data_IF_528083055406
#
_entry.id   IF_528083055406
#
_cell.length_a   1.000
_cell.length_b   1.000
_cell.length_c   1.000
_cell.angle_alpha   90.00
_cell.angle_beta   90.00
_cell.angle_gamma   90.00
#
_symmetry.space_group_name_H-M   'P 1'
#
loop_
_entity.id
_entity.type
_entity.pdbx_description
1 polymer ?
#
# COMPACT_ATOMS: atom_id res chain seq x y z
N UNK A 1 -106.12 -17.41 2.42
CA UNK A 1 -104.95 -16.70 2.26
C UNK A 1 -103.88 -17.13 1.88
N UNK A 2 -103.32 -17.34 0.96
CA UNK A 2 -102.93 -15.95 0.55
C UNK A 2 -101.75 -16.02 -0.08
N UNK A 3 -101.43 -16.31 -1.79
CA UNK A 3 -99.66 -16.06 -2.64
C UNK A 3 -99.22 -17.33 -2.37
N UNK A 4 -98.74 -18.31 -4.05
CA UNK A 4 -98.27 -17.53 -5.01
C UNK A 4 -96.59 -17.78 -4.89
N UNK A 5 -96.07 -17.91 -5.71
CA UNK A 5 -95.61 -18.38 -7.54
C UNK A 5 -94.60 -18.94 -7.39
N UNK A 6 -94.70 -19.85 -8.89
CA UNK A 6 -93.87 -20.15 -9.89
C UNK A 6 -91.93 -20.14 -10.00
N UNK A 7 -91.56 -21.49 -10.28
CA UNK A 7 -90.70 -22.01 -11.53
C UNK A 7 -89.50 -21.04 -11.93
N UNK A 8 -88.20 -21.69 -11.86
CA UNK A 8 -87.98 -22.01 -13.21
C UNK A 8 -86.21 -22.58 -13.23
N UNK A 9 -86.04 -23.78 -14.04
CA UNK A 9 -84.57 -24.17 -14.28
C UNK A 9 -84.07 -23.39 -15.78
N UNK A 10 -82.83 -23.08 -15.62
CA UNK A 10 -82.03 -22.90 -16.55
C UNK A 10 -80.87 -23.18 -16.97
N UNK A 11 -80.69 -24.07 -18.03
CA UNK A 11 -79.30 -24.94 -18.28
C UNK A 11 -78.39 -23.62 -19.08
N UNK A 12 -76.72 -23.62 -19.04
CA UNK A 12 -76.44 -22.66 -19.52
C UNK A 12 -75.54 -23.40 -19.85
N UNK A 13 -75.64 -23.56 -21.20
CA UNK A 13 -74.03 -24.03 -22.46
C UNK A 13 -73.52 -23.07 -23.16
N UNK A 14 -71.77 -23.10 -22.90
CA UNK A 14 -70.92 -21.45 -23.48
C UNK A 14 -69.71 -22.74 -23.20
N UNK A 15 -69.13 -22.91 -24.59
CA UNK A 15 -68.67 -22.76 -25.29
C UNK A 15 -67.24 -21.91 -25.46
N UNK A 16 -66.09 -22.03 -25.55
CA UNK A 16 -64.74 -22.59 -26.20
C UNK A 16 -64.06 -21.09 -25.72
N UNK A 17 -63.01 -21.01 -25.05
CA UNK A 17 -61.85 -20.14 -24.83
C UNK A 17 -60.77 -20.76 -24.85
N UNK A 18 -60.20 -21.78 -26.01
CA UNK A 18 -58.76 -21.59 -26.12
C UNK A 18 -57.61 -20.80 -25.81
N UNK A 19 -57.14 -20.49 -25.13
CA UNK A 19 -56.06 -19.34 -24.42
C UNK A 19 -54.99 -19.93 -25.22
N UNK A 20 -54.42 -19.46 -26.31
CA UNK A 20 -53.47 -19.04 -27.01
C UNK A 20 -52.37 -18.06 -25.90
N UNK A 21 -51.85 -18.95 -24.96
CA UNK A 21 -50.83 -18.51 -24.10
C UNK A 21 -49.61 -17.92 -24.48
N UNK A 22 -49.58 -16.84 -25.49
CA UNK A 22 -48.46 -15.97 -26.14
C UNK A 22 -47.46 -16.07 -24.89
N UNK A 23 -46.66 -17.15 -24.44
CA UNK A 23 -45.47 -16.75 -23.47
C UNK A 23 -44.75 -15.69 -23.58
N UNK A 24 -45.26 -14.40 -23.11
CA UNK A 24 -44.19 -12.85 -22.80
C UNK A 24 -42.30 -13.54 -22.61
N UNK A 25 -41.53 -13.76 -23.69
CA UNK A 25 -39.83 -13.84 -23.04
C UNK A 25 -39.64 -12.74 -22.65
N UNK A 26 -40.21 -12.70 -21.17
CA UNK A 26 -39.17 -11.91 -20.65
C UNK A 26 -38.18 -11.49 -20.41
N UNK A 27 -37.42 -10.74 -21.90
CA UNK A 27 -36.15 -10.10 -21.72
C UNK A 27 -35.64 -9.46 -20.34
N UNK A 28 -35.16 -10.64 -19.68
CA UNK A 28 -33.94 -10.18 -18.48
C UNK A 28 -33.26 -9.03 -19.41
N UNK A 29 -33.17 -8.09 -18.35
CA UNK A 29 -31.79 -6.68 -18.93
C UNK A 29 -30.73 -7.36 -18.48
N UNK A 30 -29.73 -6.99 -19.51
CA UNK A 30 -27.87 -8.00 -19.21
C UNK A 30 -27.47 -6.99 -17.99
N UNK A 31 -27.18 -7.41 -17.20
CA UNK A 31 -26.74 -7.40 -15.92
C UNK A 31 -25.62 -5.71 -16.31
N UNK A 32 -25.56 -4.88 -16.00
CA UNK A 32 -25.01 -3.90 -16.03
C UNK A 32 -23.91 -4.01 -15.53
N UNK A 33 -22.49 -3.40 -16.35
CA UNK A 33 -20.83 -4.04 -15.93
C UNK A 33 -21.25 -2.45 -14.84
N UNK A 34 -20.66 -3.15 -13.93
CA UNK A 34 -20.27 -2.59 -12.42
C UNK A 34 -18.58 -1.77 -12.44
N UNK A 35 -18.47 -0.86 -12.71
CA UNK A 35 -17.11 -0.23 -12.63
C UNK A 35 -16.34 -0.07 -11.19
N UNK A 36 -15.46 -0.32 -11.36
CA UNK A 36 -14.61 -0.86 -10.03
C UNK A 36 -13.74 0.45 -9.98
N UNK A 37 -13.88 0.79 -8.59
CA UNK A 37 -13.30 2.16 -8.60
C UNK A 37 -12.27 1.70 -7.40
N UNK A 38 -10.81 2.11 -7.40
CA UNK A 38 -9.27 2.22 -6.70
C UNK A 38 -9.54 3.37 -6.24
N UNK A 39 -9.46 3.60 -5.03
CA UNK A 39 -8.81 5.07 -4.23
C UNK A 39 -7.35 5.08 -3.79
N UNK A 40 -6.94 5.75 -2.96
CA UNK A 40 -5.62 5.84 -2.47
C UNK A 40 -6.02 6.29 -1.08
N UNK A 41 -5.30 5.91 -0.15
CA UNK A 41 -5.44 5.73 1.51
C UNK A 41 -4.39 5.67 1.83
N UNK A 42 -4.42 6.94 2.79
CA UNK A 42 -3.27 7.54 3.74
C UNK A 42 -2.74 6.93 4.89
N UNK A 43 -1.51 6.57 5.04
CA UNK A 43 -1.54 6.18 6.23
C UNK A 43 0.10 6.09 6.87
N UNK A 44 0.51 6.06 8.13
CA UNK A 44 1.83 5.82 8.64
C UNK A 44 2.28 5.14 8.50
N UNK A 45 2.38 4.08 7.50
CA UNK A 45 3.17 3.05 6.90
C UNK A 45 3.59 3.33 5.41
N UNK A 46 3.04 4.36 5.08
CA UNK A 46 3.09 4.36 3.64
C UNK A 46 1.43 4.51 3.08
N UNK A 47 1.56 5.22 1.80
CA UNK A 47 0.21 5.34 0.96
C UNK A 47 0.21 4.07 0.26
N UNK A 48 -1.34 3.34 0.32
CA UNK A 48 -2.21 2.71 -0.29
C UNK A 48 -3.46 2.54 -0.88
N UNK A 49 -3.45 1.34 -1.97
CA UNK A 49 -5.08 1.01 -2.54
C UNK A 49 -5.90 0.48 -2.06
N UNK A 50 -6.98 1.01 -1.90
CA UNK A 50 -7.91 0.34 -1.44
C UNK A 50 -9.20 0.58 -2.92
N UNK A 51 -10.63 -0.37 -2.05
CA UNK A 51 -11.75 -0.19 -3.11
C UNK A 51 -12.48 1.09 -2.72
N UNK A 52 -13.75 1.09 -3.13
CA UNK A 52 -14.65 2.38 -3.08
C UNK A 52 -15.13 2.34 -1.42
N UNK A 53 -15.47 1.27 -1.08
CA UNK A 53 -15.24 0.66 0.62
C UNK A 53 -14.52 0.96 1.36
N UNK A 54 -13.32 1.46 0.70
CA UNK A 54 -12.07 1.21 1.64
C UNK A 54 -11.50 -0.06 2.53
N UNK A 55 -12.23 -1.24 1.58
CA UNK A 55 -10.92 -2.42 1.73
C UNK A 55 -9.57 -2.46 1.07
N UNK A 56 -8.65 -2.77 1.87
CA UNK A 56 -7.21 -2.67 1.16
C UNK A 56 -7.09 -3.86 0.29
N UNK A 57 -6.03 -3.06 -0.72
CA UNK A 57 -5.77 -4.09 -1.87
C UNK A 57 -4.47 -4.49 -2.07
N UNK A 58 -3.15 -5.68 -2.09
CA UNK A 58 -2.85 -6.39 -2.21
C UNK A 58 -1.98 -6.26 -3.46
N UNK A 59 -1.19 -6.77 -3.84
CA UNK A 59 0.08 -7.40 -4.99
C UNK A 59 0.38 -8.50 -4.22
N UNK A 60 0.63 -9.50 -5.11
CA UNK A 60 1.25 -11.01 -4.56
C UNK A 60 3.11 -10.91 -5.71
N UNK A 61 3.93 -10.98 -5.14
CA UNK A 61 5.26 -11.13 -5.63
C UNK A 61 5.31 -12.27 -6.34
N UNK A 62 4.62 -13.36 -5.95
CA UNK A 62 5.30 -14.16 -7.09
C UNK A 62 4.41 -14.39 -8.56
N UNK A 63 3.25 -13.34 -8.74
CA UNK A 63 2.59 -12.79 -9.60
C UNK A 63 3.89 -12.12 -10.45
N UNK A 64 3.71 -12.02 -12.22
CA UNK A 64 4.37 -10.84 -12.89
C UNK A 64 3.61 -10.02 -13.33
N UNK A 65 3.70 -9.19 -13.88
CA UNK A 65 2.98 -8.09 -14.63
C UNK A 65 1.98 -8.57 -15.77
N UNK A 66 0.90 -8.31 -15.30
CA UNK A 66 -0.51 -8.74 -15.82
C UNK A 66 -0.82 -10.10 -15.81
N UNK A 67 0.22 -11.01 -15.29
CA UNK A 67 -0.57 -12.78 -15.48
C UNK A 67 -0.67 -13.09 -13.84
N UNK A 68 -1.67 -13.06 -13.62
CA UNK A 68 -2.16 -13.49 -12.01
C UNK A 68 -1.71 -15.75 -11.62
N UNK A 69 -1.09 -15.13 -10.92
CA UNK A 69 -1.25 -16.74 -10.71
C UNK A 69 -2.01 -17.52 -9.38
N UNK A 70 -2.41 -16.94 -8.47
CA UNK A 70 -3.09 -16.99 -7.35
C UNK A 70 -4.62 -17.68 -8.03
N UNK A 71 -4.97 -18.91 -8.23
CA UNK A 71 -6.31 -19.76 -8.15
C UNK A 71 -6.28 -20.91 -7.22
N UNK A 72 -7.85 -21.48 -7.59
CA UNK A 72 -8.03 -22.41 -6.20
C UNK A 72 -8.23 -21.92 -4.78
N UNK A 73 -7.55 -22.63 -4.21
CA UNK A 73 -7.10 -22.10 -2.74
C UNK A 73 -6.53 -20.99 -2.57
N UNK A 74 -5.78 -20.62 -3.02
CA UNK A 74 -4.99 -19.27 -3.13
C UNK A 74 -6.17 -18.40 -3.06
N UNK A 75 -6.90 -17.77 -4.28
CA UNK A 75 -8.15 -17.22 -4.66
C UNK A 75 -8.98 -17.29 -3.65
N UNK A 76 -9.12 -18.43 -2.85
CA UNK A 76 -10.58 -18.59 -1.41
C UNK A 76 -9.81 -17.44 -0.31
N UNK A 77 -8.18 -17.62 -0.12
CA UNK A 77 -7.31 -16.50 0.96
C UNK A 77 -7.52 -15.37 0.55
N UNK A 78 -7.12 -15.17 -0.68
CA UNK A 78 -6.82 -13.90 -1.68
C UNK A 78 -7.61 -13.81 -2.83
N UNK A 79 -8.65 -13.41 -2.54
CA UNK A 79 -9.93 -13.39 -3.39
C UNK A 79 -8.96 -11.97 -4.83
N UNK A 80 -9.07 -12.63 -5.87
CA UNK A 80 -8.54 -11.47 -7.01
C UNK A 80 -10.03 -10.22 -7.06
N UNK A 81 -9.29 -8.70 -7.12
CA UNK A 81 -10.20 -7.93 -7.60
C UNK A 81 -11.01 -7.93 -8.90
N UNK A 82 -11.93 -8.46 -8.91
CA UNK A 82 -12.98 -8.88 -10.15
C UNK A 82 -13.64 -7.53 -10.77
N UNK A 83 -13.39 -7.47 -12.00
CA UNK A 83 -14.22 -6.23 -12.49
C UNK A 83 -15.37 -6.80 -13.98
N UNK A 84 -16.46 -6.18 -14.61
CA UNK A 84 -16.93 -6.34 -15.66
C UNK A 84 -16.71 -5.29 -16.66
N UNK A 85 -17.06 -4.21 -16.45
CA UNK A 85 -16.86 -2.66 -16.79
C UNK A 85 -15.33 -2.27 -16.54
N UNK A 86 -15.06 -1.66 -16.59
CA UNK A 86 -13.81 -0.05 -16.64
C UNK A 86 -13.24 -0.28 -15.21
N UNK A 87 -12.25 -0.83 -14.41
CA UNK A 87 -11.68 -0.06 -13.17
C UNK A 87 -11.36 1.10 -13.37
N UNK A 88 -11.93 2.06 -12.70
CA UNK A 88 -11.71 3.52 -12.37
C UNK A 88 -10.82 4.50 -11.41
N UNK A 89 -9.99 5.17 -11.57
CA UNK A 89 -9.84 5.66 -10.56
C UNK A 89 -10.17 6.43 -10.11
N UNK A 90 -10.59 6.38 -8.22
CA UNK A 90 -11.25 7.47 -7.10
C UNK A 90 -10.27 8.71 -6.86
N UNK A 91 -10.43 8.98 -5.17
CA UNK A 91 -10.09 10.19 -4.68
C UNK A 91 -8.46 9.48 -4.24
N UNK A 92 -7.49 10.86 -4.25
CA UNK A 92 -6.04 10.76 -4.31
C UNK A 92 -5.41 10.17 -5.43
N UNK A 93 -5.78 10.11 -6.45
CA UNK A 93 -5.12 10.17 -7.68
C UNK A 93 -5.32 11.02 -8.42
N UNK A 94 -4.04 11.99 -8.60
CA UNK A 94 -3.44 13.46 -9.53
C UNK A 94 -3.27 14.49 -8.47
N UNK A 95 -3.11 14.46 -7.17
CA UNK A 95 -3.04 15.97 -6.50
C UNK A 95 -1.46 15.86 -6.23
N UNK A 96 -0.75 15.26 -6.44
CA UNK A 96 0.77 15.60 -6.79
C UNK A 96 1.27 14.73 -7.70
N UNK A 97 1.94 15.57 -8.64
CA UNK A 97 3.16 15.24 -9.71
C UNK A 97 2.63 14.31 -11.01
N UNK A 98 3.56 14.23 -12.01
CA UNK A 98 2.86 13.47 -13.27
C UNK A 98 3.11 11.99 -12.74
N UNK A 99 3.43 11.74 -11.42
CA UNK A 99 3.67 10.63 -11.21
C UNK A 99 2.33 9.02 -10.09
N UNK A 100 1.59 10.05 -9.62
CA UNK A 100 0.44 9.76 -9.66
C UNK A 100 -0.80 9.75 -10.47
N UNK A 101 -0.59 9.17 -12.14
CA UNK A 101 -2.12 8.85 -12.59
C UNK A 101 -2.26 8.04 -12.56
N UNK A 102 -4.22 7.80 -12.34
CA UNK A 102 -4.75 6.85 -12.52
C UNK A 102 -4.58 6.28 -13.96
N UNK A 103 -4.08 6.42 -14.70
CA UNK A 103 -3.61 5.83 -16.12
C UNK A 103 -3.02 4.44 -16.02
N UNK A 104 -2.33 4.17 -14.69
CA UNK A 104 -1.81 2.97 -14.29
C UNK A 104 -2.61 1.72 -13.85
N UNK A 105 -4.14 2.37 -13.73
CA UNK A 105 -5.07 1.03 -13.92
C UNK A 105 -5.40 0.14 -15.08
N UNK A 106 -5.31 -0.98 -14.96
CA UNK A 106 -5.50 -1.73 -16.02
C UNK A 106 -6.37 -3.38 -15.95
N UNK A 107 -6.47 -3.53 -16.36
CA UNK A 107 -6.99 -5.33 -16.08
C UNK A 107 -6.12 -6.60 -16.97
N UNK A 108 -6.27 -8.01 -16.31
CA UNK A 108 -5.61 -8.92 -16.59
C UNK A 108 -6.86 -9.85 -17.10
N UNK A 109 -6.83 -10.58 -17.99
CA UNK A 109 -7.63 -11.69 -18.07
C UNK A 109 -7.05 -13.20 -17.04
N UNK A 110 -7.74 -13.38 -16.42
CA UNK A 110 -7.51 -14.88 -15.66
C UNK A 110 -8.46 -15.94 -16.57
N UNK A 111 -7.57 -17.41 -16.02
CA UNK A 111 -7.66 -18.86 -17.11
C UNK A 111 -9.07 -19.27 -16.56
N UNK A 112 -9.48 -18.65 -15.49
CA UNK A 112 -10.91 -19.17 -15.44
C UNK A 112 -11.99 -18.44 -15.73
N UNK A 113 -11.74 -17.67 -16.86
CA UNK A 113 -12.59 -16.44 -17.88
C UNK A 113 -13.10 -14.96 -17.00
N UNK A 114 -12.73 -14.88 -16.04
CA UNK A 114 -12.89 -13.91 -15.16
C UNK A 114 -12.02 -12.45 -15.26
N UNK A 115 -12.26 -11.28 -15.21
CA UNK A 115 -10.90 -10.27 -15.66
C UNK A 115 -11.08 -9.93 -14.06
N UNK A 116 -9.50 -9.31 -13.87
CA UNK A 116 -8.80 -8.90 -12.98
C UNK A 116 -8.52 -7.63 -13.03
N UNK A 117 -8.84 -6.59 -12.00
CA UNK A 117 -7.79 -4.77 -11.98
C UNK A 117 -6.54 -5.35 -11.58
N UNK A 118 -5.55 -5.04 -12.77
CA UNK A 118 -4.82 -4.54 -12.24
C UNK A 118 -3.99 -3.24 -12.09
N UNK A 119 -2.56 -2.97 -11.10
CA UNK A 119 -2.46 -1.69 -10.82
C UNK A 119 -0.72 -1.24 -11.21
N UNK A 120 -0.66 -0.32 -12.22
CA UNK A 120 0.74 -0.26 -12.67
C UNK A 120 1.01 -1.82 -13.40
N UNK A 121 -0.12 -2.83 -13.69
CA UNK A 121 0.20 -3.98 -14.45
C UNK A 121 0.28 -5.11 -13.03
N UNK A 122 0.75 -4.87 -11.87
CA UNK A 122 0.21 -6.20 -10.60
C UNK A 122 -1.17 -6.34 -10.64
N UNK A 123 -1.42 -7.69 -10.67
CA UNK A 123 -2.75 -8.09 -10.21
C UNK A 123 -3.60 -7.45 -9.35
N UNK A 124 -4.44 -6.99 -8.76
CA UNK A 124 -4.86 -6.89 -7.48
C UNK A 124 -5.57 -7.50 -6.69
N UNK A 125 -5.48 -7.81 -5.25
CA UNK A 125 -6.49 -9.14 -4.61
C UNK A 125 -6.73 -8.52 -3.05
N UNK A 126 -7.95 -8.52 -2.80
CA UNK A 126 -8.32 -8.60 -0.96
C UNK A 126 -7.89 -9.61 -0.13
N UNK A 127 -7.38 -9.61 0.51
CA UNK A 127 -7.43 -10.50 1.68
C UNK A 127 -8.78 -11.15 2.50
N UNK A 128 -8.82 -12.50 2.98
CA UNK A 128 -10.02 -12.80 3.49
C UNK A 128 -10.15 -12.77 5.07
N UNK A 129 -8.86 -12.38 5.37
CA UNK A 129 -8.93 -12.14 6.97
C UNK A 129 -9.33 -10.54 7.33
N UNK A 130 -8.98 -9.88 6.50
CA UNK A 130 -9.42 -8.57 6.72
C UNK A 130 -11.30 -8.43 6.62
N UNK A 131 -11.65 -7.78 7.56
CA UNK A 131 -13.04 -7.82 7.56
C UNK A 131 -13.92 -6.61 7.51
N UNK A 132 -13.03 -5.58 8.33
CA UNK A 132 -13.31 -4.31 7.67
C UNK A 132 -12.70 -3.19 7.12
N UNK A 133 -13.32 -1.90 6.56
CA UNK A 133 -12.59 -1.13 6.09
C UNK A 133 -11.22 -0.51 6.76
N UNK A 134 -9.96 -0.34 6.29
CA UNK A 134 -8.68 -0.36 6.27
C UNK A 134 -8.22 -1.24 7.49
N UNK A 135 -8.96 -2.64 7.21
CA UNK A 135 -7.63 -3.60 7.71
C UNK A 135 -6.60 -3.92 6.75
N UNK A 136 -5.43 -4.14 7.56
CA UNK A 136 -4.29 -3.86 6.74
C UNK A 136 -3.67 -5.51 7.38
N UNK A 137 -4.46 -6.85 7.28
CA UNK A 137 -4.01 -7.92 8.63
C UNK A 137 -3.33 -8.89 7.09
N UNK A 138 -3.34 -8.64 6.03
CA UNK A 138 -2.72 -9.63 4.63
C UNK A 138 -1.45 -8.88 4.71
N UNK A 139 -0.95 -7.92 5.42
CA UNK A 139 0.47 -7.20 4.90
C UNK A 139 1.37 -8.13 5.60
N UNK A 140 2.11 -8.37 5.08
CA UNK A 140 3.60 -9.66 4.65
C UNK A 140 3.37 -10.55 4.73
N UNK A 141 2.30 -11.18 4.77
CA UNK A 141 1.85 -12.53 4.83
C UNK A 141 2.69 -13.40 3.88
N UNK A 142 3.47 -14.83 4.15
CA UNK A 142 4.36 -15.34 4.15
C UNK A 142 5.28 -14.39 2.96
N UNK A 143 5.74 -13.54 3.21
CA UNK A 143 6.94 -12.91 3.02
C UNK A 143 6.19 -12.38 1.33
N UNK A 144 5.54 -12.62 0.70
CA UNK A 144 4.75 -12.76 -0.75
C UNK A 144 3.56 -11.98 -1.12
N UNK A 145 2.97 -11.28 0.13
CA UNK A 145 1.80 -10.77 -0.11
C UNK A 145 1.93 -9.38 0.19
N UNK A 146 1.43 -8.14 -0.28
CA UNK A 146 2.13 -6.76 0.08
C UNK A 146 0.67 -5.35 -0.23
N UNK A 147 0.56 -4.79 0.70
CA UNK A 147 0.07 -3.42 0.07
C UNK A 147 0.36 -3.00 -1.01
N UNK A 148 -0.24 -2.51 -2.44
CA UNK A 148 0.54 -1.96 -2.83
C UNK A 148 0.41 -0.51 -2.85
N UNK A 149 1.31 0.26 -3.32
CA UNK A 149 1.68 1.77 -3.19
C UNK A 149 0.76 2.20 -4.39
N UNK A 150 0.38 3.39 -4.33
CA UNK A 150 0.09 4.67 -5.77
C UNK A 150 1.50 4.67 -7.13
N UNK A 151 2.20 4.21 -6.33
CA UNK A 151 3.55 3.82 -7.05
C UNK A 151 3.70 2.78 -8.18
N UNK A 152 2.30 1.72 -7.67
CA UNK A 152 3.05 0.46 -7.99
C UNK A 152 4.07 -0.77 -7.74
N UNK A 153 4.30 -0.23 -6.45
CA UNK A 153 5.27 -0.81 -5.54
C UNK A 153 4.75 -1.43 -4.55
N UNK A 154 5.21 -2.69 -3.88
CA UNK A 154 4.72 -3.23 -2.22
C UNK A 154 4.96 -1.99 -1.47
N UNK A 155 4.75 -1.64 -0.52
CA UNK A 155 5.16 -1.46 1.42
C UNK A 155 5.76 -2.40 1.62
N UNK A 156 7.02 -2.65 1.59
CA UNK A 156 7.86 -3.77 2.02
C UNK A 156 8.78 -3.04 3.18
N UNK A 157 8.72 -2.13 3.40
CA UNK A 157 9.19 -1.57 4.59
C UNK A 157 8.18 -1.30 5.39
N UNK A 158 8.28 -1.74 6.87
CA UNK A 158 7.54 -2.10 7.86
C UNK A 158 6.61 -3.19 8.48
N UNK A 159 7.39 -4.07 7.57
CA UNK A 159 7.04 -5.54 7.35
C UNK A 159 8.00 -6.82 8.30
N UNK A 160 9.15 -5.96 8.63
CA UNK A 160 9.91 -6.55 9.53
C UNK A 160 9.39 -6.93 11.17
N UNK A 161 8.86 -7.89 11.17
CA UNK A 161 7.96 -8.71 12.17
C UNK A 161 7.64 -7.28 13.23
N UNK A 162 6.50 -7.71 13.61
CA UNK A 162 5.00 -7.18 14.31
C UNK A 162 5.84 -7.06 15.94
N UNK A 163 6.11 -5.90 16.12
CA UNK A 163 5.91 -5.35 17.50
C UNK A 163 5.82 -3.70 17.50
N UNK A 164 5.12 -3.40 18.68
CA UNK A 164 4.56 -1.86 18.82
C UNK A 164 5.71 -1.20 18.29
N UNK A 165 5.48 -0.30 17.25
CA UNK A 165 5.75 1.08 15.94
C UNK A 165 6.46 1.81 16.99
N UNK A 166 6.67 1.99 18.40
CA UNK A 166 6.99 3.08 19.23
C UNK A 166 8.26 2.26 19.84
N UNK A 167 7.77 1.26 20.12
CA UNK A 167 9.21 0.61 20.52
C UNK A 167 10.42 -0.08 20.23
N UNK A 168 9.84 -0.89 18.70
CA UNK A 168 10.69 -0.86 17.73
C UNK A 168 11.45 0.56 16.97
N UNK A 169 10.66 1.66 16.73
CA UNK A 169 11.74 2.45 15.90
C UNK A 169 12.49 3.49 17.06
N UNK A 170 11.86 2.96 18.80
CA UNK A 170 12.96 3.67 19.83
C UNK A 170 14.01 2.74 19.62
N UNK A 171 13.98 1.04 19.80
CA UNK A 171 15.16 0.34 19.90
C UNK A 171 15.95 0.20 18.96
N UNK A 172 15.60 0.49 17.83
CA UNK A 172 15.94 0.83 16.77
C UNK A 172 17.26 2.20 16.42
N UNK A 173 16.66 2.89 17.23
CA UNK A 173 17.21 4.30 17.90
C UNK A 173 18.67 4.17 18.32
N UNK A 174 17.66 3.66 19.57
CA UNK A 174 18.92 3.13 20.76
C UNK A 174 20.11 2.34 19.80
N UNK A 175 19.95 1.25 19.15
CA UNK A 175 20.59 0.21 18.41
C UNK A 175 21.80 1.75 17.60
N UNK A 176 21.52 2.37 16.76
CA UNK A 176 22.01 2.90 15.61
C UNK A 176 22.44 3.68 16.38
N UNK A 177 22.38 4.72 17.15
CA UNK A 177 22.65 5.37 17.93
C UNK A 177 24.27 5.03 19.05
N UNK A 178 24.01 3.52 19.85
CA UNK A 178 24.85 2.77 19.91
C UNK A 178 26.48 2.35 19.02
N UNK A 179 25.63 1.81 18.02
CA UNK A 179 26.72 1.73 16.95
C UNK A 179 27.57 2.93 16.46
N UNK A 180 26.69 3.69 15.99
CA UNK A 180 26.79 4.97 15.68
C UNK A 180 27.78 6.34 16.61
N UNK A 181 27.61 6.25 17.69
CA UNK A 181 28.40 6.62 18.83
C UNK A 181 29.68 6.07 18.12
N UNK A 182 30.27 4.81 18.26
CA UNK A 182 31.19 4.33 18.47
C UNK A 182 32.12 3.93 17.08
N UNK A 183 31.46 4.47 15.55
CA UNK A 183 31.79 4.97 14.06
C UNK A 183 32.45 6.43 14.70
N UNK A 184 31.35 7.11 14.99
CA UNK A 184 31.64 8.63 15.48
C UNK A 184 33.06 9.02 16.20
N UNK A 185 33.16 8.31 17.31
CA UNK A 185 34.49 8.18 18.27
C UNK A 185 35.94 7.80 17.21
N UNK A 186 35.78 6.52 16.59
CA UNK A 186 37.12 6.63 15.33
C UNK A 186 36.85 7.66 14.38
N UNK A 187 35.85 7.64 13.76
CA UNK A 187 36.19 9.02 12.10
C UNK A 187 35.66 10.21 12.48
N UNK A 188 34.94 10.00 13.42
CA UNK A 188 34.29 11.52 13.24
C UNK A 188 34.91 12.67 14.22
N UNK A 189 34.98 12.25 15.39
CA UNK A 189 35.35 12.89 16.26
C UNK A 189 36.68 13.68 16.76
N UNK A 190 38.22 13.42 15.70
CA UNK A 190 39.27 14.06 15.62
C UNK A 190 38.75 15.16 15.29
N UNK A 191 38.00 15.64 14.25
CA UNK A 191 37.58 16.87 13.86
C UNK A 191 36.12 17.37 14.40
N UNK A 192 35.53 16.61 14.63
CA UNK A 192 34.18 17.19 14.80
C UNK A 192 33.91 17.82 16.87
N UNK A 193 35.10 17.40 17.35
CA UNK A 193 34.68 17.19 18.96
C UNK A 193 34.29 15.99 19.65
N UNK A 194 35.00 15.45 20.83
CA UNK A 194 34.19 14.23 21.36
C UNK A 194 32.43 14.55 21.52
N UNK A 195 32.36 15.62 22.08
CA UNK A 195 30.61 16.10 22.19
C UNK A 195 29.98 16.64 20.79
N UNK A 196 30.47 16.66 19.95
CA UNK A 196 30.51 17.69 18.85
C UNK A 196 30.41 19.40 18.23
N UNK A 197 31.55 19.52 19.70
CA UNK A 197 31.82 21.19 19.71
C UNK A 197 32.34 21.84 18.59
N UNK A 198 33.20 21.10 17.71
CA UNK A 198 33.86 21.58 16.53
C UNK A 198 35.37 21.61 17.42
N UNK A 199 36.22 20.81 17.15
CA UNK A 199 37.59 20.58 17.29
C UNK A 199 38.51 20.91 16.14
N UNK A 200 38.07 21.32 15.15
CA UNK A 200 38.63 21.51 13.69
C UNK A 200 38.01 21.98 12.55
N UNK A 201 36.61 20.58 12.71
CA UNK A 201 35.36 20.41 11.93
C UNK A 201 34.12 21.39 12.30
N UNK A 202 33.00 21.33 11.28
CA UNK A 202 31.74 22.35 11.83
C UNK A 202 31.63 21.69 13.10
N UNK A 203 31.01 22.59 14.08
CA UNK A 203 29.78 22.43 15.25
C UNK A 203 29.00 21.63 14.81
N UNK A 204 28.54 20.24 15.68
CA UNK A 204 27.44 19.06 15.13
C UNK A 204 26.56 19.63 16.08
N UNK A 205 26.94 19.97 17.84
CA UNK A 205 26.18 19.81 19.02
C UNK A 205 24.62 21.13 18.69
N UNK A 206 23.76 21.12 18.62
CA UNK A 206 22.10 22.11 18.16
C UNK A 206 22.45 22.16 16.86
N UNK A 207 23.11 21.82 15.99
CA UNK A 207 23.11 22.52 14.57
C UNK A 207 21.71 22.06 14.01
N UNK A 208 21.02 22.53 13.40
CA UNK A 208 19.93 22.35 13.06
C UNK A 208 20.00 21.97 11.50
N UNK A 209 21.44 22.44 11.02
CA UNK A 209 21.47 21.48 9.66
C UNK A 209 20.85 20.16 9.35
N UNK A 210 21.26 19.39 10.62
CA UNK A 210 21.35 18.19 10.57
C UNK A 210 19.83 17.49 10.48
N UNK A 211 18.93 18.27 10.43
CA UNK A 211 17.92 18.20 10.11
C UNK A 211 17.45 17.85 8.70
N UNK A 212 18.22 17.84 7.55
CA UNK A 212 17.99 17.60 5.83
C UNK A 212 19.09 16.37 5.63
N UNK A 213 18.44 15.24 6.17
CA UNK A 213 18.43 14.22 5.84
C UNK A 213 19.83 14.21 4.73
N UNK A 214 19.30 13.97 3.53
CA UNK A 214 19.84 14.39 2.01
C UNK A 214 21.34 14.98 2.13
N UNK A 215 21.40 16.29 3.45
CA UNK A 215 22.50 16.94 3.04
C UNK A 215 23.39 16.13 4.10
N UNK A 216 22.78 15.87 5.17
CA UNK A 216 23.74 14.97 5.91
C UNK A 216 24.28 13.65 5.02
N UNK A 217 23.20 13.08 4.81
CA UNK A 217 23.99 11.70 4.09
C UNK A 217 25.01 11.61 3.27
N UNK A 218 24.79 12.82 2.22
CA UNK A 218 25.52 13.30 0.97
C UNK A 218 26.65 13.81 1.42
N UNK A 219 27.03 14.29 2.81
CA UNK A 219 27.84 15.32 3.40
C UNK A 219 29.05 14.12 4.11
N UNK A 220 28.67 13.30 4.21
CA UNK A 220 29.51 11.84 5.13
C UNK A 220 29.44 10.85 3.40
N UNK A 221 28.93 10.35 2.67
CA UNK A 221 29.02 9.93 1.82
C UNK A 221 30.13 10.46 0.44
N UNK A 222 29.82 11.77 0.71
CA UNK A 222 30.92 12.55 -0.89
C UNK A 222 31.74 13.34 0.21
N UNK A 223 31.46 13.85 1.21
CA UNK A 223 32.89 14.86 1.71
C UNK A 223 32.63 16.11 1.46
N UNK A 224 33.00 17.33 1.71
CA UNK A 224 33.22 18.25 1.07
C UNK A 224 34.06 19.18 1.24
N UNK A 225 34.51 20.45 1.43
CA UNK A 225 35.84 21.21 0.77
C UNK A 225 37.14 20.48 1.87
N UNK A 226 36.94 20.48 3.11
CA UNK A 226 37.82 19.96 4.23
C UNK A 226 37.39 18.48 4.60
N UNK A 227 36.40 18.09 4.70
CA UNK A 227 35.53 16.90 5.08
C UNK A 227 35.74 15.56 3.85
N UNK A 228 36.67 14.55 4.44
CA UNK A 228 36.65 13.44 3.51
C UNK A 228 35.48 13.22 3.16
N UNK A 229 35.61 12.08 2.18
CA UNK A 229 34.50 11.15 1.59
C UNK A 229 34.29 10.16 1.90
N UNK A 230 33.33 9.62 2.94
CA UNK A 230 33.34 8.37 4.26
C UNK A 230 32.66 7.19 3.01
N UNK A 231 32.02 7.47 1.77
CA UNK A 231 31.34 6.40 1.17
C UNK A 231 32.06 5.25 0.84
N UNK A 232 33.01 5.14 1.10
CA UNK A 232 34.13 3.95 0.12
C UNK A 232 34.59 3.27 1.45
N UNK A 233 34.72 4.10 2.74
CA UNK A 233 35.34 3.53 3.89
C UNK A 233 34.00 3.05 4.59
N UNK A 234 33.34 3.05 4.63
CA UNK A 234 31.80 2.67 5.68
C UNK A 234 30.93 2.52 4.60
N UNK A 235 30.49 1.07 5.28
CA UNK A 235 29.21 0.40 5.02
C UNK A 235 28.05 1.50 4.89
N UNK A 236 26.52 1.46 4.53
CA UNK A 236 25.21 1.92 4.53
C UNK A 236 25.37 1.62 6.12
N UNK A 237 25.21 1.01 6.40
CA UNK A 237 25.00 0.41 7.95
C UNK A 237 25.78 1.40 9.26
N UNK A 238 26.99 1.96 8.86
CA UNK A 238 27.60 2.51 9.98
C UNK A 238 27.21 3.93 9.52
N UNK A 239 26.82 4.49 7.66
CA UNK A 239 26.60 5.57 7.74
C UNK A 239 25.25 6.14 8.62
N UNK A 240 24.25 5.29 8.05
CA UNK A 240 23.41 5.20 9.06
C UNK A 240 23.04 5.57 10.62
N UNK A 241 24.00 4.74 11.03
CA UNK A 241 24.10 4.43 12.53
C UNK A 241 25.02 5.64 12.88
N UNK A 242 26.16 6.47 12.17
CA UNK A 242 26.64 7.61 12.54
C UNK A 242 26.07 8.59 12.76
N UNK A 243 25.27 8.64 11.20
CA UNK A 243 24.29 9.88 10.87
C UNK A 243 23.37 9.77 12.02
N UNK A 244 22.80 9.05 12.39
CA UNK A 244 21.33 8.79 13.56
C UNK A 244 22.31 9.14 14.21
N UNK A 245 23.25 8.74 15.08
CA UNK A 245 23.64 9.36 16.13
C UNK A 245 24.19 11.18 16.44
N UNK A 246 24.53 11.38 15.17
CA UNK A 246 25.03 13.08 14.99
C UNK A 246 23.44 14.07 15.51
N UNK A 247 22.69 13.41 14.56
CA UNK A 247 21.31 13.68 14.65
C UNK A 247 20.36 13.72 15.96
N UNK A 248 20.77 13.22 16.72
CA UNK A 248 19.94 12.38 17.68
C UNK A 248 20.89 12.90 19.46
N UNK A 249 22.24 13.34 19.13
CA UNK A 249 23.07 13.86 20.28
C UNK A 249 23.23 16.06 20.75
N UNK A 250 23.76 15.56 21.52
CA UNK A 250 23.98 17.41 21.79
C UNK A 250 22.58 18.26 21.83
N UNK A 251 21.55 17.90 22.07
CA UNK A 251 20.49 19.13 21.92
C UNK A 251 20.09 18.48 20.44
N UNK A 252 20.35 17.44 19.84
CA UNK A 252 19.75 17.58 18.76
C UNK A 252 18.54 16.55 18.81
N UNK A 253 17.60 16.31 17.89
CA UNK A 253 16.42 14.97 17.82
C UNK A 253 15.89 15.09 16.50
N UNK A 254 16.57 14.62 15.19
CA UNK A 254 16.14 14.63 14.21
C UNK A 254 15.38 13.20 13.77
N UNK A 255 15.69 12.37 14.51
CA UNK A 255 14.94 10.67 14.10
C UNK A 255 16.32 10.19 13.60
N UNK A 256 15.70 9.20 13.28
CA UNK A 256 16.55 7.92 12.82
C UNK A 256 17.06 8.31 11.01
N UNK A 257 18.06 7.95 10.60
CA UNK A 257 18.64 7.76 9.08
C UNK A 257 18.54 5.92 9.01
N UNK A 258 17.91 5.41 8.14
CA UNK A 258 17.67 3.84 7.30
C UNK A 258 19.57 3.64 6.48
N UNK A 259 19.33 2.30 6.51
CA UNK A 259 20.23 2.05 5.86
C UNK A 259 19.91 2.15 4.18
N UNK A 260 18.99 2.25 3.67
CA UNK A 260 18.00 2.00 2.36
C UNK A 260 18.11 3.88 2.15
N UNK A 261 17.97 4.71 3.01
CA UNK A 261 18.11 6.21 2.73
C UNK A 261 19.79 6.22 2.15
N UNK A 262 20.58 5.63 3.11
CA UNK A 262 22.19 5.73 2.46
C UNK A 262 22.05 5.23 1.09
N UNK A 263 21.84 3.96 1.11
CA UNK A 263 21.91 3.20 0.06
C UNK A 263 21.21 3.87 -1.19
N UNK A 264 20.02 4.63 -1.11
CA UNK A 264 19.61 5.06 -2.13
C UNK A 264 20.65 6.45 -2.65
N UNK A 265 21.59 6.79 -1.84
CA UNK A 265 22.06 8.23 -2.04
C UNK A 265 23.62 8.36 -2.27
N UNK A 266 23.92 6.72 -2.40
CA UNK A 266 25.24 6.52 -3.21
C UNK A 266 24.95 6.06 -4.73
#
# INVERSE_FOLDING_TARGET
MGVGVRKASAWISLSGFLLLLLQAIAQQPAAQAEDVVVKVVHHKIGDYLADAKGRSLYLFTNDTKNTPTCYGACAQNWPPLLVRGKPVAGEGFGVMDDFYDGRLLGTAQRTDGSTQVTFSGWPLYYFAGDKDPGDMKGQGVGGVWFLITPRGEPIKEGVAAQQPAGAQTDALLAQLKAEGQAVYARVCAPCHGQEGEGAGGVKLAGNSQLGNVRNVIGQIVGGGQEMPAFGRLLSDREIAAVATYIRNSWGNQFGLITEEEVKAAR
#
